data_IF_924269786329
#
_entry.id   IF_924269786329
#
_cell.length_a   1.000
_cell.length_b   1.000
_cell.length_c   1.000
_cell.angle_alpha   90.00
_cell.angle_beta   90.00
_cell.angle_gamma   90.00
#
_symmetry.space_group_name_H-M   'P 1'
#
loop_
_entity.id
_entity.type
_entity.pdbx_description
1 polymer ?
#
# COMPACT_ATOMS: atom_id res chain seq x y z
N UNK A 1 1.97 -10.89 -6.98
CA UNK A 1 3.02 -11.09 -6.10
C UNK A 1 4.06 -12.28 -6.80
N UNK A 2 3.37 -12.65 -6.68
CA UNK A 2 4.52 -14.31 -7.25
C UNK A 2 5.61 -13.95 -8.59
N UNK A 3 5.10 -12.91 -9.72
CA UNK A 3 5.91 -12.70 -10.37
C UNK A 3 7.02 -11.75 -10.05
N UNK A 4 6.76 -11.07 -8.51
CA UNK A 4 7.80 -9.72 -8.05
C UNK A 4 9.15 -11.08 -7.50
N UNK A 5 10.62 -10.92 -8.19
CA UNK A 5 11.76 -11.22 -7.71
C UNK A 5 12.34 -9.96 -6.74
N UNK A 6 12.12 -10.69 -5.18
CA UNK A 6 12.77 -9.56 -4.20
C UNK A 6 14.11 -9.43 -4.09
N UNK A 7 14.82 -9.96 -5.21
CA UNK A 7 16.42 -9.88 -5.45
C UNK A 7 16.91 -8.78 -5.81
N UNK A 8 15.94 -8.42 -6.84
CA UNK A 8 16.39 -7.57 -8.10
C UNK A 8 15.08 -6.59 -8.20
N UNK A 9 14.17 -6.24 -6.82
CA UNK A 9 12.76 -5.27 -7.12
C UNK A 9 12.22 -5.23 -8.48
N UNK A 10 12.00 -6.53 -9.03
CA UNK A 10 11.75 -6.74 -10.20
C UNK A 10 9.83 -7.47 -10.73
N UNK A 11 9.75 -6.95 -11.21
CA UNK A 11 8.01 -7.48 -11.71
C UNK A 11 9.01 -8.39 -12.57
N UNK A 12 8.69 -9.90 -13.03
CA UNK A 12 8.90 -10.26 -14.47
C UNK A 12 7.58 -11.13 -14.85
N UNK A 13 7.22 -10.42 -15.88
CA UNK A 13 6.15 -10.61 -16.44
C UNK A 13 6.33 -11.78 -17.85
N UNK A 14 7.41 -11.65 -18.26
CA UNK A 14 7.80 -12.84 -19.19
C UNK A 14 9.31 -12.60 -19.35
N UNK A 15 10.22 -13.30 -20.19
CA UNK A 15 11.35 -13.14 -20.69
C UNK A 15 11.99 -11.84 -20.69
N UNK A 16 11.52 -11.35 -21.49
CA UNK A 16 11.61 -10.12 -22.28
C UNK A 16 11.40 -8.92 -21.51
N UNK A 17 9.53 -8.59 -20.44
CA UNK A 17 9.06 -7.92 -20.15
C UNK A 17 9.61 -8.05 -18.94
N UNK A 18 10.35 -7.30 -17.93
CA UNK A 18 10.60 -7.07 -16.87
C UNK A 18 10.45 -5.55 -16.27
N UNK A 19 9.61 -5.05 -14.83
CA UNK A 19 9.76 -3.94 -14.74
C UNK A 19 10.38 -3.80 -13.29
N UNK A 20 11.19 -3.16 -13.31
CA UNK A 20 12.37 -2.76 -12.50
C UNK A 20 11.83 -1.32 -11.27
N UNK A 21 11.78 -1.44 -10.30
CA UNK A 21 11.51 -0.34 -9.78
C UNK A 21 12.11 0.23 -8.42
N UNK A 22 11.92 1.16 -7.73
CA UNK A 22 12.93 1.74 -7.09
C UNK A 22 11.85 2.73 -5.99
N UNK A 23 12.54 3.34 -4.55
CA UNK A 23 11.01 4.20 -4.06
C UNK A 23 10.64 5.07 -4.66
N UNK A 24 11.64 5.84 -5.52
CA UNK A 24 11.18 6.87 -6.07
C UNK A 24 9.90 6.85 -7.09
N UNK A 25 9.97 6.06 -7.56
CA UNK A 25 8.77 5.37 -8.32
C UNK A 25 7.45 4.83 -7.14
N UNK A 26 7.93 4.13 -5.72
CA UNK A 26 6.37 4.72 -4.55
C UNK A 26 6.50 6.28 -4.01
N UNK A 27 6.89 7.12 -4.66
CA UNK A 27 6.74 8.26 -4.61
C UNK A 27 6.23 9.02 -5.69
N UNK A 28 6.59 8.51 -7.16
CA UNK A 28 5.69 8.86 -8.18
C UNK A 28 4.36 8.39 -7.94
N UNK A 29 4.38 6.95 -7.93
CA UNK A 29 2.79 6.70 -7.58
C UNK A 29 1.96 7.39 -6.31
N UNK A 30 2.34 7.12 -5.24
CA UNK A 30 1.86 8.16 -4.34
C UNK A 30 1.67 9.62 -3.93
N UNK A 31 3.17 10.00 -4.52
CA UNK A 31 3.78 11.46 -3.75
C UNK A 31 3.66 11.80 -2.45
N UNK A 32 4.32 10.93 -1.81
CA UNK A 32 4.73 10.57 -0.41
C UNK A 32 6.04 11.09 -0.25
N UNK A 33 6.47 11.26 1.23
CA UNK A 33 8.36 11.63 0.88
C UNK A 33 9.30 10.35 0.64
N UNK A 34 10.18 10.72 -0.36
CA UNK A 34 11.30 10.00 -0.74
C UNK A 34 12.72 9.96 -0.01
N UNK A 35 12.87 11.04 0.72
CA UNK A 35 13.83 11.19 1.73
C UNK A 35 13.55 11.66 2.55
N UNK A 36 14.77 11.73 3.60
CA UNK A 36 14.63 12.02 5.07
C UNK A 36 15.22 10.93 5.64
N UNK A 37 14.37 10.66 7.19
CA UNK A 37 15.18 9.83 8.26
C UNK A 37 14.56 8.77 7.79
N UNK A 38 14.93 7.43 8.18
CA UNK A 38 14.55 6.45 8.05
C UNK A 38 13.18 5.89 8.96
N UNK A 39 11.99 5.39 8.69
CA UNK A 39 11.23 5.38 9.54
C UNK A 39 11.74 4.30 10.96
N UNK A 40 12.17 3.38 10.15
CA UNK A 40 13.44 2.37 11.04
C UNK A 40 14.56 3.25 11.91
N UNK A 41 14.64 4.37 11.55
CA UNK A 41 16.28 4.64 12.85
C UNK A 41 15.95 4.65 13.59
N UNK A 42 14.48 4.69 14.99
CA UNK A 42 14.96 4.38 16.54
C UNK A 42 14.45 3.16 16.71
N UNK A 43 14.45 1.97 15.46
CA UNK A 43 13.96 0.90 15.88
C UNK A 43 12.71 0.59 15.91
N UNK A 44 12.25 -0.31 16.77
CA UNK A 44 10.73 -0.49 17.39
C UNK A 44 10.37 0.55 18.56
N UNK A 45 9.15 0.49 18.22
CA UNK A 45 8.55 1.56 19.17
C UNK A 45 8.64 1.48 21.05
N UNK A 46 9.12 1.81 21.93
CA UNK A 46 8.68 1.19 23.72
C UNK A 46 7.57 1.59 23.84
N UNK A 47 7.25 1.02 25.47
CA UNK A 47 6.00 1.07 25.69
C UNK A 47 5.39 3.05 26.04
N UNK A 48 6.52 3.56 25.93
CA UNK A 48 6.25 5.25 26.03
C UNK A 48 5.48 5.71 25.10
N UNK A 49 6.67 5.18 23.59
CA UNK A 49 6.09 5.53 22.71
C UNK A 49 4.49 4.81 22.28
N UNK A 50 4.18 3.77 22.64
CA UNK A 50 3.06 2.81 22.78
C UNK A 50 2.25 3.65 23.00
N UNK A 51 2.04 4.04 24.30
CA UNK A 51 1.25 4.77 24.98
C UNK A 51 0.85 5.83 24.71
N UNK A 52 1.63 6.97 23.71
CA UNK A 52 1.57 7.87 23.84
C UNK A 52 0.64 8.48 22.54
N UNK A 53 0.79 7.11 21.57
CA UNK A 53 0.39 6.85 20.07
C UNK A 53 -1.18 6.72 20.80
N UNK A 54 -1.24 5.34 21.48
CA UNK A 54 -2.67 4.52 22.05
C UNK A 54 -3.65 5.89 22.78
N UNK A 55 -2.77 6.44 23.81
CA UNK A 55 -3.73 7.58 24.57
C UNK A 55 -3.59 8.77 24.21
N UNK A 56 -2.63 9.32 23.96
CA UNK A 56 -2.38 10.39 23.37
C UNK A 56 -2.71 11.42 22.27
N UNK A 57 -3.09 10.09 21.11
CA UNK A 57 -3.33 10.69 20.19
C UNK A 57 -4.81 9.70 19.30
N UNK A 58 -5.24 8.37 19.75
CA UNK A 58 -6.18 7.95 19.56
C UNK A 58 -7.61 7.38 21.04
N UNK A 59 -6.65 8.17 21.78
CA UNK A 59 -7.90 8.26 22.88
C UNK A 59 -8.24 6.71 23.55
N UNK A 60 -6.90 6.06 23.17
CA UNK A 60 -7.34 4.87 23.35
C UNK A 60 -7.16 4.09 24.65
N UNK A 61 -7.89 4.65 26.20
CA UNK A 61 -7.85 4.14 26.93
C UNK A 61 -8.47 2.45 28.03
N UNK A 62 -6.74 1.94 27.39
CA UNK A 62 -7.13 0.52 28.23
C UNK A 62 -6.57 -0.77 27.45
N UNK A 63 -6.31 -1.83 27.43
CA UNK A 63 -6.11 -2.64 26.76
C UNK A 63 -5.81 -2.51 25.64
N UNK A 64 -4.46 -3.48 24.88
CA UNK A 64 -3.66 -2.57 23.87
C UNK A 64 -4.27 -3.44 22.65
N UNK A 65 -5.08 -2.21 22.17
CA UNK A 65 -6.32 -2.60 20.86
C UNK A 65 -5.65 -1.45 19.96
N UNK A 66 -4.63 -1.39 19.03
CA UNK A 66 -4.32 -1.43 17.53
C UNK A 66 -5.08 -1.11 16.40
N UNK A 67 -6.46 -0.66 17.42
CA UNK A 67 -7.17 -0.33 16.03
C UNK A 67 -6.99 0.41 14.69
N UNK A 68 -7.39 -0.01 13.96
CA UNK A 68 -7.63 1.05 12.78
C UNK A 68 -8.56 1.51 12.53
N UNK A 69 -9.98 1.41 12.76
CA UNK A 69 -11.25 1.22 13.56
C UNK A 69 -10.85 2.66 14.12
N UNK A 70 -10.51 3.16 15.63
CA UNK A 70 -10.21 3.72 16.08
C UNK A 70 -9.03 5.16 16.03
N UNK A 71 -8.45 4.88 14.36
CA UNK A 71 -8.00 5.79 14.08
C UNK A 71 -8.48 6.37 12.83
N UNK A 72 -9.41 5.62 12.25
CA UNK A 72 -10.96 5.99 11.33
C UNK A 72 -11.89 6.83 12.18
N UNK A 73 -12.01 6.65 13.18
CA UNK A 73 -12.97 7.58 14.40
C UNK A 73 -12.86 8.96 14.66
N UNK A 74 -10.83 8.60 14.77
CA UNK A 74 -10.49 10.52 15.03
C UNK A 74 -10.27 10.80 13.51
N UNK A 75 -10.21 10.25 12.65
CA UNK A 75 -10.31 11.00 11.14
C UNK A 75 -11.52 11.74 11.01
N UNK A 76 -12.58 11.33 10.81
CA UNK A 76 -14.17 11.23 10.93
C UNK A 76 -14.92 11.66 11.77
N UNK A 77 -14.31 12.33 13.32
CA UNK A 77 -14.45 13.02 13.86
C UNK A 77 -15.31 14.63 13.28
N UNK A 78 -16.24 15.33 14.13
CA UNK A 78 -17.15 16.36 13.70
C UNK A 78 -15.89 16.99 14.56
N UNK A 79 -15.72 18.10 14.03
CA UNK A 79 -14.45 18.88 15.08
C UNK A 79 -15.07 20.82 15.22
N UNK A 80 -16.49 20.51 14.33
CA UNK A 80 -16.73 22.15 14.10
C UNK A 80 -16.01 22.66 13.41
N UNK A 81 -15.95 24.26 13.75
CA UNK A 81 -15.15 24.75 12.53
C UNK A 81 -13.85 25.39 12.59
N UNK A 82 -12.89 24.75 14.07
CA UNK A 82 -11.59 24.70 14.06
C UNK A 82 -10.86 23.90 14.79
N UNK A 83 -10.11 23.05 14.94
CA UNK A 83 -9.20 22.28 15.22
C UNK A 83 -8.11 22.92 16.46
N UNK A 84 -8.26 22.43 17.59
CA UNK A 84 -6.87 22.98 18.19
C UNK A 84 -5.80 22.09 17.85
N UNK A 85 -4.77 22.49 18.51
CA UNK A 85 -2.91 22.24 17.97
C UNK A 85 -2.97 20.46 18.64
N UNK A 86 -3.75 20.49 19.57
CA UNK A 86 -3.56 19.09 19.72
C UNK A 86 -4.65 17.57 18.99
N UNK A 87 -5.70 18.43 18.58
CA UNK A 87 -6.68 17.61 17.61
C UNK A 87 -6.02 17.45 15.92
N UNK A 88 -5.14 18.90 15.80
CA UNK A 88 -4.64 18.77 14.47
C UNK A 88 -3.24 17.75 14.58
N UNK A 89 -2.59 17.59 15.37
CA UNK A 89 -1.62 16.64 15.77
C UNK A 89 -2.18 14.71 15.99
N UNK A 90 -3.30 15.17 16.67
CA UNK A 90 -3.82 13.82 16.69
C UNK A 90 -4.65 13.70 14.98
N UNK A 91 -5.26 13.62 14.60
CA UNK A 91 -5.81 13.95 13.15
C UNK A 91 -4.71 13.15 12.55
N UNK A 92 -3.24 14.07 12.26
CA UNK A 92 -2.08 13.88 11.70
C UNK A 92 -1.76 12.37 12.04
N UNK A 93 -1.71 12.01 13.25
CA UNK A 93 -1.23 10.34 13.53
C UNK A 93 -2.10 10.07 13.09
N UNK A 94 -3.73 9.88 13.32
CA UNK A 94 -4.23 8.70 13.25
C UNK A 94 -4.49 8.58 11.18
N UNK A 95 -4.38 9.74 10.50
CA UNK A 95 -4.29 9.70 8.93
C UNK A 95 -3.40 9.08 8.62
N UNK A 96 -2.18 8.85 8.99
CA UNK A 96 -1.01 8.13 8.63
C UNK A 96 -0.95 6.76 9.30
N UNK A 97 -1.89 6.27 10.47
CA UNK A 97 -1.93 5.46 10.95
C UNK A 97 -3.09 4.49 10.02
N UNK A 98 -4.18 5.29 10.04
CA UNK A 98 -5.42 4.66 8.95
C UNK A 98 -4.40 4.52 7.27
N UNK A 99 -3.29 5.47 6.39
CA UNK A 99 -3.17 5.15 5.15
C UNK A 99 -2.55 3.82 5.38
N UNK A 100 -1.07 3.66 5.94
CA UNK A 100 -0.54 2.63 6.60
C UNK A 100 -0.95 1.39 6.56
N UNK A 101 -1.96 1.36 7.25
CA UNK A 101 -2.38 -0.19 7.61
C UNK A 101 -3.84 -0.79 6.83
N UNK A 102 -4.00 0.65 5.63
CA UNK A 102 -5.16 0.43 4.73
C UNK A 102 -4.52 0.46 3.31
N UNK A 103 -3.80 1.07 2.97
CA UNK A 103 -3.03 1.97 1.63
C UNK A 103 -1.37 1.20 1.77
N UNK A 104 -1.23 1.48 1.87
CA UNK A 104 0.77 1.65 2.01
C UNK A 104 1.68 0.50 2.64
N UNK A 105 0.97 -0.14 3.79
CA UNK A 105 1.46 -1.32 4.29
C UNK A 105 0.40 -2.01 4.91
N UNK A 106 -0.64 -2.62 4.73
CA UNK A 106 -1.37 -3.63 4.73
C UNK A 106 -0.99 -4.90 5.37
N UNK A 107 -1.73 -5.32 6.50
CA UNK A 107 -1.80 -6.38 7.48
C UNK A 107 -2.48 -6.80 7.56
N UNK A 108 -2.33 -8.68 7.65
CA UNK A 108 -3.00 -9.85 7.42
C UNK A 108 -4.06 -9.74 8.45
N UNK A 109 -3.92 -9.37 9.59
CA UNK A 109 -4.90 -9.16 10.81
C UNK A 109 -5.92 -7.83 10.77
N UNK A 110 -7.21 -8.38 10.80
CA UNK A 110 -8.88 -7.57 10.74
C UNK A 110 -8.13 -6.24 11.64
N UNK A 111 -8.65 -5.34 11.32
CA UNK A 111 -8.51 -3.92 12.49
C UNK A 111 -7.29 -4.12 13.16
N UNK A 112 -6.34 -4.31 12.58
CA UNK A 112 -4.82 -3.82 13.40
C UNK A 112 -3.80 -3.58 12.75
N UNK A 113 -3.14 -2.24 13.30
CA UNK A 113 -2.17 -1.79 12.81
C UNK A 113 -1.08 -1.94 13.34
N UNK A 114 0.31 -1.95 12.36
CA UNK A 114 1.63 -2.17 12.56
C UNK A 114 1.51 -1.09 13.58
N UNK A 115 2.78 -1.49 14.43
CA UNK A 115 3.85 -0.26 15.24
C UNK A 115 4.87 -0.22 14.70
N UNK A 116 5.33 -0.63 13.29
CA UNK A 116 7.08 -0.54 13.44
C UNK A 116 7.77 0.40 12.67
N UNK A 117 6.29 1.36 12.73
CA UNK A 117 6.29 3.26 12.17
C UNK A 117 6.23 4.18 13.10
N UNK A 118 5.68 3.77 14.28
CA UNK A 118 5.21 4.38 15.34
C UNK A 118 6.13 5.59 16.03
N UNK A 119 7.53 5.24 15.88
CA UNK A 119 8.85 5.87 16.24
C UNK A 119 8.46 7.27 15.30
N UNK A 120 8.20 7.18 14.41
CA UNK A 120 7.97 8.29 13.26
C UNK A 120 6.92 9.04 13.93
N UNK A 121 6.12 9.06 14.20
CA UNK A 121 4.91 9.44 14.54
C UNK A 121 4.51 10.48 15.85
N UNK A 122 6.20 9.97 16.49
CA UNK A 122 5.99 10.49 18.34
C UNK A 122 6.22 12.23 18.30
N UNK A 123 6.46 13.20 17.20
CA UNK A 123 6.24 14.38 16.89
C UNK A 123 5.65 14.45 15.12
N UNK A 124 4.05 14.90 15.36
CA UNK A 124 3.67 14.94 14.15
C UNK A 124 3.86 15.97 13.29
N UNK A 125 4.68 17.01 13.53
CA UNK A 125 5.64 18.16 12.60
C UNK A 125 6.69 17.51 11.67
N UNK A 126 6.90 16.18 12.26
CA UNK A 126 8.17 15.62 11.76
C UNK A 126 7.90 14.45 10.84
N UNK A 127 6.56 13.88 10.42
CA UNK A 127 6.07 12.78 9.62
C UNK A 127 6.69 13.37 8.87
N UNK A 128 6.68 14.62 7.90
CA UNK A 128 7.09 14.74 6.58
C UNK A 128 8.73 14.41 6.35
N UNK A 129 9.58 13.95 7.66
CA UNK A 129 11.27 14.33 7.38
C UNK A 129 11.39 13.26 7.28
N UNK A 130 10.39 12.16 7.74
CA UNK A 130 10.76 10.59 7.45
C UNK A 130 10.51 9.80 5.72
N UNK A 131 11.54 8.70 5.67
CA UNK A 131 11.36 8.05 3.94
C UNK A 131 10.35 7.10 3.74
N UNK A 132 9.27 7.54 3.63
CA UNK A 132 8.29 6.59 3.72
C UNK A 132 8.23 5.80 2.69
N UNK A 133 8.31 5.80 1.64
CA UNK A 133 8.79 5.50 -0.04
C UNK A 133 9.50 3.98 0.65
N UNK A 134 10.68 4.45 1.41
CA UNK A 134 11.46 3.39 1.47
C UNK A 134 11.41 2.42 2.30
N UNK A 135 10.19 2.50 3.27
CA UNK A 135 8.96 1.88 4.40
C UNK A 135 8.61 1.10 3.51
N UNK A 136 7.76 1.84 2.63
CA UNK A 136 6.70 1.15 1.54
C UNK A 136 7.44 -0.48 0.89
N UNK A 137 8.51 -0.04 0.11
CA UNK A 137 9.15 -0.78 0.26
C UNK A 137 9.77 -1.98 0.62
N UNK A 138 10.38 -1.72 1.67
CA UNK A 138 10.46 -2.22 2.16
C UNK A 138 9.34 -3.51 3.12
N UNK A 139 8.22 -2.83 3.72
CA UNK A 139 6.96 -3.99 3.85
C UNK A 139 6.48 -4.52 2.80
N UNK A 140 6.80 -4.19 1.15
CA UNK A 140 6.16 -4.57 0.13
C UNK A 140 7.01 -6.15 -0.01
N UNK A 141 8.42 -5.95 0.28
CA UNK A 141 9.17 -6.94 -0.02
C UNK A 141 8.89 -8.12 1.25
N UNK A 142 8.86 -7.72 2.36
CA UNK A 142 8.54 -9.06 3.63
C UNK A 142 6.98 -9.45 3.17
N UNK A 143 5.97 -9.05 2.47
CA UNK A 143 4.81 -9.33 2.04
C UNK A 143 5.24 -10.40 1.03
N UNK A 144 6.29 -9.92 0.02
CA UNK A 144 6.32 -10.56 -1.45
C UNK A 144 7.16 -12.38 -0.85
N UNK A 145 8.23 -12.23 0.40
CA UNK A 145 9.08 -12.78 0.70
C UNK A 145 8.32 -14.53 1.81
N UNK A 146 7.29 -13.65 2.37
CA UNK A 146 6.21 -14.37 2.94
C UNK A 146 5.25 -15.09 2.24
N UNK A 147 4.69 -14.37 1.07
CA UNK A 147 3.52 -15.09 -0.06
C UNK A 147 4.88 -16.36 -1.03
N UNK A 148 5.58 -15.85 -1.15
CA UNK A 148 6.67 -17.05 -1.66
C UNK A 148 6.97 -18.13 -0.78
N UNK A 149 7.28 -18.28 0.23
CA UNK A 149 7.28 -18.81 1.56
C UNK A 149 6.14 -19.87 1.79
N UNK A 150 5.50 -19.63 1.81
CA UNK A 150 3.85 -19.78 1.85
C UNK A 150 3.45 -20.71 0.95
N UNK A 151 3.78 -20.13 -0.31
CA UNK A 151 3.45 -21.29 -1.57
C UNK A 151 4.68 -22.37 -1.75
N UNK A 152 5.51 -22.17 -1.21
CA UNK A 152 6.77 -22.99 -1.61
C UNK A 152 6.58 -23.96 -0.32
N UNK A 153 5.44 -24.18 0.45
CA UNK A 153 5.52 -25.02 2.06
C UNK A 153 3.89 -25.31 1.51
N UNK A 154 3.51 -25.11 0.91
CA UNK A 154 2.23 -25.63 -0.04
C UNK A 154 1.01 -25.27 1.25
N UNK A 155 1.39 -24.28 2.14
CA UNK A 155 0.31 -23.62 3.44
C UNK A 155 -0.26 -22.84 2.53
N UNK A 156 -1.90 -23.12 2.34
CA UNK A 156 -3.00 -22.18 2.12
C UNK A 156 -2.85 -20.63 2.86
N UNK A 157 -2.50 -19.73 1.79
CA UNK A 157 -1.97 -18.53 1.78
C UNK A 157 -3.46 -18.27 2.53
N UNK A 158 -2.92 -17.57 3.51
CA UNK A 158 -4.27 -17.00 4.24
C UNK A 158 -4.63 -15.26 4.14
N UNK A 159 -3.29 -14.29 3.47
CA UNK A 159 -3.49 -13.80 3.27
C UNK A 159 -2.61 -12.83 2.74
N UNK A 160 -2.95 -11.64 1.26
CA UNK A 160 -1.43 -10.85 1.05
C UNK A 160 -1.39 -9.37 1.55
N UNK A 161 -0.39 -9.14 2.04
CA UNK A 161 0.14 -8.29 2.86
C UNK A 161 0.66 -6.93 1.78
N UNK A 162 0.99 -6.07 2.62
CA UNK A 162 1.72 -4.53 1.99
C UNK A 162 1.54 -4.39 0.46
N UNK A 163 1.81 -3.54 0.26
CA UNK A 163 1.12 -2.46 -0.88
C UNK A 163 0.69 -3.07 -2.58
N UNK A 164 -0.12 -4.18 -2.22
CA UNK A 164 -0.02 -4.46 -3.89
C UNK A 164 -0.48 -3.45 -4.67
N UNK A 165 -1.51 -2.37 -4.40
CA UNK A 165 -1.75 -1.49 -5.07
C UNK A 165 -0.66 -1.11 -6.14
N UNK A 166 0.39 -0.62 -5.38
CA UNK A 166 1.86 -0.55 -5.66
C UNK A 166 2.22 -0.83 -6.89
N UNK A 167 2.32 -1.84 -6.62
CA UNK A 167 2.43 -2.90 -7.60
C UNK A 167 1.73 -3.28 -9.00
N UNK A 168 0.23 -2.69 -8.98
CA UNK A 168 -0.56 -2.89 -10.01
C UNK A 168 -0.85 -1.71 -10.57
N UNK A 169 -0.54 -0.28 -9.95
CA UNK A 169 -0.57 0.80 -10.37
C UNK A 169 1.01 0.90 -11.47
N UNK A 170 1.84 0.66 -10.60
CA UNK A 170 3.07 -0.04 -11.42
C UNK A 170 3.04 -0.39 -13.09
N UNK A 171 2.43 -1.97 -12.84
CA UNK A 171 2.50 -2.43 -13.92
C UNK A 171 1.51 -1.96 -15.11
N UNK A 172 0.30 -1.38 -14.71
CA UNK A 172 -0.55 -0.40 -15.56
C UNK A 172 -0.10 0.53 -16.41
N UNK A 173 1.05 1.52 -15.65
CA UNK A 173 0.96 2.34 -15.91
C UNK A 173 2.50 2.10 -16.81
N UNK A 174 3.10 0.87 -16.79
CA UNK A 174 4.07 0.43 -17.91
C UNK A 174 3.62 -0.42 -18.54
N UNK A 175 2.18 -0.19 -19.13
CA UNK A 175 1.96 -1.16 -20.03
C UNK A 175 0.92 -0.05 -21.41
N UNK A 176 1.13 -0.24 -22.51
CA UNK A 176 0.22 0.14 -23.40
C UNK A 176 -0.88 -0.10 -23.77
N UNK A 177 -1.64 0.66 -23.14
CA UNK A 177 -3.48 0.28 -23.06
C UNK A 177 -4.01 1.36 -24.33
N UNK A 178 -3.24 1.68 -24.90
CA UNK A 178 -3.67 2.45 -26.35
C UNK A 178 -4.08 3.73 -25.89
N UNK A 179 -5.29 3.92 -26.19
CA UNK A 179 -6.52 4.77 -25.66
C UNK A 179 -6.43 5.51 -24.07
N UNK A 180 -6.04 4.19 -23.26
CA UNK A 180 -6.10 3.94 -21.70
C UNK A 180 -4.37 4.70 -21.52
N UNK A 181 -4.01 5.18 -21.71
CA UNK A 181 -2.35 5.66 -21.68
C UNK A 181 -2.16 6.88 -21.15
N UNK A 182 -1.56 7.02 -20.18
CA UNK A 182 -1.42 8.17 -18.93
C UNK A 182 -0.57 9.18 -18.85
N UNK A 183 -0.70 10.19 -19.10
CA UNK A 183 0.28 11.65 -19.28
C UNK A 183 1.67 11.42 -18.82
N UNK A 184 2.99 10.63 -18.69
CA UNK A 184 3.45 10.08 -17.62
C UNK A 184 4.53 11.23 -16.65
N UNK A 185 3.88 12.18 -16.65
CA UNK A 185 4.63 13.46 -16.12
C UNK A 185 3.66 14.11 -14.86
N UNK A 186 2.34 13.54 -14.67
CA UNK A 186 1.46 14.36 -13.46
C UNK A 186 1.80 13.09 -12.21
N UNK A 187 1.93 13.87 -11.15
CA UNK A 187 1.81 13.12 -10.00
C UNK A 187 0.70 13.90 -8.98
N UNK A 188 0.22 13.16 -7.90
CA UNK A 188 0.61 11.69 -7.61
C UNK A 188 0.13 10.91 -8.51
N UNK A 189 0.77 9.56 -9.20
CA UNK A 189 0.03 8.54 -10.20
C UNK A 189 -1.45 8.44 -10.06
N UNK A 190 -1.11 7.95 -8.77
CA UNK A 190 -2.48 7.24 -8.08
C UNK A 190 -3.95 7.62 -8.96
N UNK A 191 -3.98 8.90 -8.98
CA UNK A 191 -5.60 9.93 -8.90
C UNK A 191 -5.64 9.55 -10.33
N UNK A 192 -5.39 8.82 -11.43
CA UNK A 192 -5.46 8.72 -12.62
C UNK A 192 -6.12 6.80 -12.34
N UNK A 193 -5.45 6.69 -11.32
CA UNK A 193 -6.02 4.92 -11.31
C UNK A 193 -7.35 4.88 -10.52
N UNK A 194 -8.15 5.97 -10.32
CA UNK A 194 -9.58 5.40 -10.29
C UNK A 194 -10.06 4.09 -10.67
N UNK A 195 -11.04 3.53 -9.86
CA UNK A 195 -11.85 1.96 -9.84
C UNK A 195 -11.94 2.22 -11.70
N UNK A 196 -13.19 2.63 -12.15
CA UNK A 196 -13.10 2.07 -13.38
C UNK A 196 -12.22 2.55 -14.54
N UNK A 197 -11.00 3.15 -14.21
CA UNK A 197 -9.76 3.06 -15.26
C UNK A 197 -9.41 1.86 -14.60
N UNK A 198 -8.81 1.97 -13.73
CA UNK A 198 -7.74 0.47 -13.50
C UNK A 198 -8.99 -0.88 -13.84
N UNK A 199 -10.00 -0.91 -13.82
CA UNK A 199 -10.84 -1.67 -14.39
C UNK A 199 -11.45 -1.49 -15.96
N UNK A 200 -11.39 -0.82 -16.63
CA UNK A 200 -10.91 -0.46 -17.92
C UNK A 200 -9.82 -1.12 -18.27
N UNK A 201 -8.54 -0.73 -18.03
CA UNK A 201 -7.36 -1.25 -18.15
C UNK A 201 -7.42 -2.46 -17.91
N UNK A 202 -7.62 -2.76 -16.62
CA UNK A 202 -7.85 -4.33 -16.36
C UNK A 202 -9.26 -5.09 -16.70
N UNK A 203 -9.90 -4.42 -18.71
CA UNK A 203 -10.40 -5.44 -18.95
C UNK A 203 -10.05 -5.36 -20.34
N UNK A 204 -9.57 -4.14 -20.60
CA UNK A 204 -8.81 -4.74 -22.19
C UNK A 204 -7.19 -5.53 -22.42
N UNK A 205 -6.52 -5.85 -21.20
CA UNK A 205 -5.96 -6.20 -21.60
C UNK A 205 -6.15 -7.73 -21.05
N UNK A 206 -7.56 -8.54 -20.84
CA UNK A 206 -7.84 -9.77 -20.52
C UNK A 206 -8.11 -10.03 -22.37
N UNK A 207 -8.68 -9.33 -23.19
CA UNK A 207 -9.46 -9.89 -24.28
C UNK A 207 -8.77 -10.22 -25.52
N UNK A 208 -7.51 -10.48 -25.55
CA UNK A 208 -6.78 -11.23 -26.50
C UNK A 208 -7.25 -12.64 -26.75
N UNK A 209 -7.77 -13.19 -27.63
CA UNK A 209 -8.38 -14.22 -28.21
C UNK A 209 -7.49 -15.32 -28.15
N UNK A 210 -7.81 -16.65 -27.97
CA UNK A 210 -7.19 -17.61 -28.37
C UNK A 210 -7.38 -19.27 -27.95
N UNK A 211 -6.73 -19.17 -25.83
CA UNK A 211 -6.67 -19.98 -25.42
C UNK A 211 -7.58 -20.44 -24.47
N UNK A 212 -7.53 -21.43 -23.96
CA UNK A 212 -8.15 -22.51 -22.70
C UNK A 212 -8.47 -21.67 -21.92
N UNK A 213 -9.89 -21.32 -20.87
CA UNK A 213 -10.07 -20.53 -20.09
C UNK A 213 -9.79 -21.38 -18.35
N UNK A 214 -9.08 -22.01 -18.59
CA UNK A 214 -8.32 -22.89 -17.34
C UNK A 214 -7.08 -21.91 -17.13
N UNK A 215 -6.27 -21.27 -17.59
CA UNK A 215 -5.41 -20.44 -17.93
C UNK A 215 -5.30 -18.87 -18.04
N UNK A 216 -4.76 -18.23 -16.76
CA UNK A 216 -4.77 -17.06 -16.88
C UNK A 216 -3.80 -16.22 -17.07
N UNK A 217 -3.43 -15.65 -18.62
CA UNK A 217 -2.59 -15.22 -18.99
C UNK A 217 -2.33 -13.55 -18.96
N UNK A 218 -1.18 -13.20 -17.42
CA UNK A 218 -0.81 -11.70 -17.93
C UNK A 218 0.70 -11.68 -18.82
N UNK A 219 0.46 -10.58 -18.90
CA UNK A 219 1.56 -10.13 -20.10
C UNK A 219 1.58 -10.30 -21.50
N UNK A 220 0.62 -10.33 -22.39
CA UNK A 220 -0.04 -10.81 -23.34
C UNK A 220 -0.09 -10.41 -24.99
N UNK A 221 -1.06 -9.03 -24.77
CA UNK A 221 -0.59 -7.92 -25.94
C UNK A 221 1.02 -7.60 -25.92
N UNK A 222 1.56 -6.25 -26.28
CA UNK A 222 2.04 -5.42 -25.06
C UNK A 222 1.66 -5.50 -23.63
N UNK A 223 0.57 -5.55 -23.55
CA UNK A 223 -0.51 -5.51 -22.60
C UNK A 223 -1.96 -6.43 -22.49
N UNK A 224 -1.42 -7.95 -21.96
CA UNK A 224 -2.32 -8.70 -21.70
C UNK A 224 -2.52 -9.40 -20.14
N UNK A 225 -3.74 -9.83 -19.33
CA UNK A 225 -4.33 -9.61 -18.21
C UNK A 225 -4.68 -11.00 -17.18
N UNK A 226 -4.56 -11.05 -15.89
CA UNK A 226 -5.32 -11.90 -15.55
C UNK A 226 -5.81 -11.08 -14.05
N UNK A 227 -6.59 -11.55 -13.13
CA UNK A 227 -6.82 -11.09 -11.53
C UNK A 227 -7.49 -9.92 -11.17
N UNK A 228 -9.11 -10.28 -11.69
CA UNK A 228 -10.10 -8.97 -11.26
C UNK A 228 -10.50 -9.74 -9.55
N UNK A 229 -9.64 -10.08 -9.08
CA UNK A 229 -10.21 -11.06 -7.65
C UNK A 229 -9.54 -10.29 -6.56
N UNK A 230 -9.17 -9.13 -6.17
CA UNK A 230 -8.98 -8.02 -5.03
C UNK A 230 -10.02 -7.27 -5.48
N UNK A 231 -10.53 -6.96 -6.41
CA UNK A 231 -11.81 -5.53 -5.76
C UNK A 231 -13.10 -6.38 -5.45
N UNK A 232 -13.05 -7.31 -5.61
CA UNK A 232 -14.83 -7.83 -4.58
C UNK A 232 -13.97 -7.80 -3.02
N UNK A 233 -13.69 -7.83 -2.56
CA UNK A 233 -13.35 -7.98 -1.19
C UNK A 233 -13.29 -5.82 -1.01
N UNK A 234 -13.12 -5.16 -1.41
CA UNK A 234 -13.37 -3.67 -1.13
C UNK A 234 -14.90 -3.40 -0.68
N UNK A 235 -15.68 -3.95 -1.65
CA UNK A 235 -17.36 -3.26 -1.91
C UNK A 235 -18.02 -4.15 -0.57
N UNK A 236 -17.52 -5.00 -0.22
CA UNK A 236 -18.17 -6.15 1.17
C UNK A 236 -17.89 -5.29 2.68
N UNK A 237 -16.78 -4.59 2.46
CA UNK A 237 -16.49 -3.38 3.44
C UNK A 237 -16.25 -1.72 3.60
N UNK A 238 -17.20 -1.55 2.48
CA UNK A 238 -17.84 0.10 2.38
C UNK A 238 -19.46 -0.15 2.23
#
# INVERSE_FOLDING_TARGET
>A
MSRVDPRSQTIVINESMKITYTKEDVHRVFHIPCTGRSVYHKGMPNKEVTSLVLSGFLGINGKENRSIKAAQEVIERDYGNEMSVHEQNAFKVAFVIYVVSTLLSPGAKYDYASVDYWNALTNPSDIGNYDWSDYVIKRLFEAVVKVKSDLNSSVKIPSITGCTLFLQVLYLDSTDTGVLNLEPHTLPRIKFFGHEVMRSMILADTLSEGDDPSVCHFGRSQVCFCALILLWFLHIML
#
